data_IF_348781495081
#
_entry.id   IF_348781495081
#
_cell.length_a   1.000
_cell.length_b   1.000
_cell.length_c   1.000
_cell.angle_alpha   90.00
_cell.angle_beta   90.00
_cell.angle_gamma   90.00
#
_symmetry.space_group_name_H-M   'P 1'
#
loop_
_entity.id
_entity.type
_entity.pdbx_description
1 polymer ?
#
# COMPACT_ATOMS: atom_id res chain seq x y z
N UNK A 1 11.02 -17.40 -28.85
CA UNK A 1 10.44 -17.50 -27.32
C UNK A 1 9.58 -16.94 -26.70
N UNK A 2 8.90 -18.19 -25.92
CA UNK A 2 7.35 -17.93 -25.43
C UNK A 2 7.52 -17.61 -23.81
N UNK A 3 6.86 -16.85 -23.23
CA UNK A 3 6.61 -16.44 -21.90
C UNK A 3 6.61 -17.21 -21.04
N UNK A 4 6.70 -17.76 -19.78
CA UNK A 4 6.36 -19.19 -18.74
C UNK A 4 4.97 -18.96 -18.64
N UNK A 5 4.24 -19.83 -18.16
CA UNK A 5 3.11 -20.20 -18.09
C UNK A 5 2.56 -19.06 -16.72
N UNK A 6 3.34 -18.92 -15.58
CA UNK A 6 2.99 -18.01 -14.35
C UNK A 6 3.07 -16.48 -15.24
N UNK A 7 4.27 -16.26 -16.09
CA UNK A 7 3.69 -14.72 -16.71
C UNK A 7 2.25 -14.70 -17.87
N UNK A 8 2.15 -15.95 -18.11
CA UNK A 8 1.00 -16.17 -19.35
C UNK A 8 -0.52 -15.65 -18.70
N UNK A 9 -0.75 -15.84 -17.36
CA UNK A 9 -1.85 -16.06 -16.68
C UNK A 9 -1.87 -14.61 -15.95
N UNK A 10 -0.90 -13.45 -15.82
CA UNK A 10 -1.02 -12.69 -16.02
C UNK A 10 -2.72 -11.32 -16.25
N UNK A 11 -3.13 -10.80 -15.70
CA UNK A 11 -4.09 -10.11 -16.43
C UNK A 11 -3.37 -8.99 -16.98
N UNK A 12 -4.06 -8.00 -18.19
CA UNK A 12 -3.07 -6.56 -18.42
C UNK A 12 -3.20 -5.88 -17.22
N UNK A 13 -1.71 -5.20 -17.03
CA UNK A 13 -1.27 -4.29 -16.03
C UNK A 13 -2.35 -3.00 -16.46
N UNK A 14 -3.20 -2.38 -16.15
CA UNK A 14 -4.31 -1.28 -16.77
C UNK A 14 -3.26 -0.04 -16.86
N UNK A 15 -2.74 -0.12 -15.63
CA UNK A 15 -2.08 1.21 -15.08
C UNK A 15 -1.23 1.67 -16.22
N UNK A 16 -0.33 0.90 -16.92
CA UNK A 16 0.70 1.37 -17.72
C UNK A 16 -0.34 2.03 -19.25
N UNK A 17 -1.41 1.21 -19.03
CA UNK A 17 -2.64 2.15 -20.50
C UNK A 17 -3.08 3.39 -20.26
N UNK A 18 -3.15 3.46 -18.85
CA UNK A 18 -3.62 4.73 -18.71
C UNK A 18 -2.55 5.88 -18.50
N UNK A 19 -1.44 5.44 -18.36
CA UNK A 19 -0.14 6.20 -18.51
C UNK A 19 0.10 6.52 -19.91
N UNK A 20 -0.02 5.90 -20.70
CA UNK A 20 0.12 6.24 -22.66
C UNK A 20 -1.09 6.69 -22.94
N UNK A 21 -1.99 6.74 -22.53
CA UNK A 21 -3.17 7.68 -23.07
C UNK A 21 -2.90 9.32 -22.39
N UNK A 22 -2.46 9.28 -21.32
CA UNK A 22 -2.16 10.52 -20.62
C UNK A 22 -1.11 10.83 -21.33
N UNK A 23 0.06 9.96 -21.68
CA UNK A 23 0.92 10.84 -22.30
C UNK A 23 0.54 11.37 -23.63
N UNK A 24 -0.25 10.59 -24.59
CA UNK A 24 -0.18 10.81 -26.13
C UNK A 24 -1.30 11.96 -25.76
N UNK A 25 -2.31 12.40 -25.11
CA UNK A 25 -2.38 13.64 -24.65
C UNK A 25 -1.72 14.69 -24.51
N UNK A 26 -0.99 14.74 -23.63
CA UNK A 26 0.52 15.77 -23.31
C UNK A 26 1.98 16.23 -24.58
N UNK A 27 1.56 15.09 -25.08
CA UNK A 27 2.40 15.17 -26.60
C UNK A 27 1.63 15.75 -27.58
N UNK A 28 0.28 16.14 -27.13
CA UNK A 28 -0.58 16.92 -28.21
C UNK A 28 -0.57 18.40 -27.48
N UNK A 29 -0.36 18.56 -26.51
CA UNK A 29 -0.46 20.25 -26.00
C UNK A 29 -1.56 19.62 -25.29
N UNK A 30 -2.42 18.61 -24.70
CA UNK A 30 -3.46 18.42 -23.87
C UNK A 30 -2.78 18.96 -22.24
N UNK A 31 -4.02 19.68 -21.70
CA UNK A 31 -3.29 19.84 -20.32
C UNK A 31 -3.95 18.10 -19.59
N UNK A 32 -3.83 17.52 -18.74
CA UNK A 32 -3.90 16.38 -18.39
C UNK A 32 -3.88 16.33 -16.67
N UNK A 33 -4.91 16.98 -15.73
CA UNK A 33 -4.74 16.67 -14.03
C UNK A 33 -4.87 15.05 -14.02
N UNK A 34 -4.17 14.72 -13.30
CA UNK A 34 -3.83 13.30 -12.98
C UNK A 34 -4.23 13.00 -11.33
N UNK A 35 -5.25 12.21 -11.20
CA UNK A 35 -5.89 12.06 -10.01
C UNK A 35 -5.46 10.79 -10.04
N UNK A 36 -4.67 9.97 -11.28
CA UNK A 36 -4.78 8.36 -10.96
C UNK A 36 -3.95 7.80 -10.08
N UNK A 37 -2.67 8.56 -10.16
CA UNK A 37 -1.78 7.92 -9.32
C UNK A 37 -1.46 8.13 -7.63
N UNK A 38 -1.51 7.59 -7.38
CA UNK A 38 -1.31 7.93 -5.32
C UNK A 38 0.22 7.71 -5.23
N UNK A 39 1.15 8.62 -5.67
CA UNK A 39 2.36 9.03 -5.40
C UNK A 39 2.69 10.89 -4.80
N UNK A 40 2.85 10.60 -3.28
CA UNK A 40 3.06 12.01 -2.59
C UNK A 40 3.58 12.48 -3.12
N UNK A 41 3.10 13.89 -3.72
CA UNK A 41 3.25 15.40 -4.48
C UNK A 41 4.29 16.11 -3.12
N UNK A 42 4.19 16.26 -1.91
CA UNK A 42 4.74 16.73 -0.64
C UNK A 42 5.85 15.96 -0.58
N UNK A 43 7.66 17.07 -0.59
CA UNK A 43 9.28 16.41 -1.02
C UNK A 43 8.93 15.74 0.68
N UNK A 44 9.95 14.98 0.40
CA UNK A 44 10.96 13.99 1.81
C UNK A 44 11.24 15.13 2.11
N UNK A 45 10.68 15.16 3.89
CA UNK A 45 11.25 16.38 4.50
C UNK A 45 13.44 16.40 4.81
N UNK A 46 13.39 17.88 4.71
CA UNK A 46 14.88 18.19 4.71
C UNK A 46 15.74 17.03 5.36
N UNK A 47 15.56 17.15 6.83
CA UNK A 47 16.63 16.09 7.62
C UNK A 47 16.41 15.13 7.59
N UNK A 48 15.89 14.44 6.86
CA UNK A 48 16.03 12.95 5.82
C UNK A 48 17.25 13.20 4.98
N UNK A 49 17.00 14.22 3.71
CA UNK A 49 18.02 14.47 2.93
C UNK A 49 18.90 14.38 3.22
N UNK A 50 19.10 15.66 4.34
CA UNK A 50 20.81 15.79 5.03
C UNK A 50 21.09 14.58 5.30
N UNK A 51 20.48 13.77 5.92
CA UNK A 51 20.82 12.31 6.69
C UNK A 51 21.26 11.75 5.76
N UNK A 52 20.74 11.24 4.42
CA UNK A 52 20.76 10.76 3.39
C UNK A 52 22.43 11.37 2.88
N UNK A 53 22.21 12.42 2.68
CA UNK A 53 23.38 13.53 1.79
C UNK A 53 24.73 13.14 2.99
N UNK A 54 24.42 12.89 3.98
CA UNK A 54 25.87 12.98 5.00
C UNK A 54 25.91 11.15 5.06
N UNK A 55 25.29 10.42 4.82
CA UNK A 55 25.71 9.00 4.94
C UNK A 55 26.28 8.66 3.53
N UNK A 56 25.74 9.31 2.55
CA UNK A 56 26.30 8.86 1.12
C UNK A 56 27.66 9.13 0.90
N UNK A 57 28.01 10.87 1.53
CA UNK A 57 29.32 10.84 1.67
C UNK A 57 30.51 10.03 2.09
N UNK A 58 29.55 8.78 3.03
CA UNK A 58 30.77 7.87 4.20
C UNK A 58 31.01 7.14 3.10
N UNK A 59 32.68 6.64 2.79
CA UNK A 59 32.92 5.10 2.09
C UNK A 59 32.52 4.13 2.88
N UNK A 60 32.44 3.89 3.66
CA UNK A 60 32.02 2.67 4.53
C UNK A 60 30.28 2.61 4.57
N UNK A 61 29.52 3.09 3.64
CA UNK A 61 28.48 3.15 2.83
C UNK A 61 28.25 2.73 1.86
N UNK A 62 29.04 2.61 0.94
CA UNK A 62 29.38 2.03 -0.87
C UNK A 62 29.51 0.76 -0.69
N UNK A 63 29.48 0.01 0.28
CA UNK A 63 29.48 -1.51 0.17
C UNK A 63 28.02 -2.15 -0.14
N UNK A 64 28.15 -3.77 -0.26
CA UNK A 64 27.15 -4.01 -0.14
C UNK A 64 26.22 -4.29 1.22
N UNK A 65 24.49 -4.15 1.44
CA UNK A 65 23.94 -4.31 2.82
C UNK A 65 23.65 -5.58 2.99
N UNK A 66 23.45 -5.89 4.29
CA UNK A 66 23.03 -6.85 4.08
C UNK A 66 21.70 -6.97 3.66
N UNK A 67 20.99 -8.21 3.27
CA UNK A 67 19.90 -8.94 2.86
C UNK A 67 18.84 -8.61 3.84
N UNK A 68 18.95 -8.99 5.15
CA UNK A 68 18.22 -8.45 6.35
C UNK A 68 17.75 -6.76 6.21
N UNK A 69 19.13 -6.35 5.94
CA UNK A 69 19.08 -4.48 6.41
C UNK A 69 20.02 -4.17 7.32
N UNK A 70 20.07 -3.47 7.48
CA UNK A 70 21.55 -3.04 8.64
C UNK A 70 20.88 -2.71 9.99
N UNK A 71 21.80 -3.24 11.12
CA UNK A 71 20.87 -3.63 12.30
C UNK A 71 20.82 -2.24 12.97
N UNK A 72 21.08 -0.64 12.76
CA UNK A 72 20.59 0.25 12.73
C UNK A 72 19.25 0.93 12.30
N UNK A 73 19.19 0.16 11.04
CA UNK A 73 17.61 0.42 10.28
C UNK A 73 16.46 -0.30 11.32
N UNK A 74 17.00 -1.82 11.72
CA UNK A 74 16.08 -2.90 12.05
C UNK A 74 15.95 -2.37 13.52
N UNK A 75 16.52 -1.70 14.32
CA UNK A 75 16.63 -0.93 15.69
C UNK A 75 15.46 -0.11 15.46
N UNK A 76 16.10 1.01 14.95
CA UNK A 76 14.64 1.83 14.39
C UNK A 76 13.56 1.28 14.26
N UNK A 77 13.45 0.47 13.57
CA UNK A 77 12.09 0.05 13.48
C UNK A 77 11.21 -0.50 14.57
N UNK A 78 12.22 -1.98 15.46
CA UNK A 78 11.67 -1.97 16.70
C UNK A 78 11.83 -1.06 17.54
N UNK A 79 11.93 0.83 17.98
CA UNK A 79 11.65 1.61 18.29
C UNK A 79 10.60 2.33 17.96
N UNK A 80 10.41 2.14 16.62
CA UNK A 80 9.40 2.76 16.03
C UNK A 80 7.93 2.23 16.38
N UNK A 81 8.22 0.37 16.13
CA UNK A 81 6.79 0.02 16.59
C UNK A 81 6.26 -0.15 18.13
N UNK A 82 7.57 -0.29 19.02
CA UNK A 82 7.46 0.17 20.46
C UNK A 82 6.89 1.74 20.42
N UNK A 83 7.69 2.85 20.20
CA UNK A 83 7.01 3.96 20.51
C UNK A 83 5.31 4.12 19.27
N UNK A 84 4.95 3.49 18.80
CA UNK A 84 3.81 3.93 18.08
C UNK A 84 2.66 3.19 18.23
N UNK A 85 2.87 1.81 18.36
CA UNK A 85 1.84 0.60 18.28
C UNK A 85 1.80 0.55 19.89
N UNK A 86 2.84 0.04 20.82
CA UNK A 86 3.48 -0.44 21.80
C UNK A 86 3.78 -1.64 22.13
N UNK A 87 3.93 -2.01 20.72
CA UNK A 87 4.61 -3.37 20.54
C UNK A 87 6.45 -3.71 20.93
N UNK A 88 6.65 -4.45 21.03
CA UNK A 88 7.89 -5.27 21.00
C UNK A 88 8.07 -6.05 19.70
N UNK A 89 8.97 -5.58 18.95
CA UNK A 89 9.66 -6.78 18.25
C UNK A 89 11.20 -6.89 18.32
N UNK A 90 11.34 -7.60 18.03
CA UNK A 90 13.06 -8.32 18.29
C UNK A 90 13.75 -8.00 16.54
N UNK A 91 14.87 -6.90 16.68
CA UNK A 91 15.58 -6.48 15.17
C UNK A 91 16.19 -7.16 15.00
N UNK A 92 16.59 -7.96 15.80
CA UNK A 92 17.88 -9.38 15.07
C UNK A 92 16.76 -10.43 13.93
N UNK A 93 15.48 -11.03 14.42
CA UNK A 93 14.50 -12.13 14.51
C UNK A 93 13.70 -11.97 13.81
N UNK A 94 12.54 -10.64 14.23
CA UNK A 94 11.64 -10.37 13.80
C UNK A 94 11.36 -8.97 12.12
N UNK A 95 12.59 -8.32 12.12
CA UNK A 95 12.52 -7.45 11.19
C UNK A 95 13.66 -7.71 10.06
N UNK A 96 12.79 -7.33 8.99
CA UNK A 96 13.89 -6.99 7.88
C UNK A 96 13.47 -5.94 7.28
N UNK A 97 14.23 -4.97 6.46
CA UNK A 97 14.84 -4.14 5.44
C UNK A 97 14.12 -4.53 3.95
N UNK A 98 13.37 -3.73 3.14
CA UNK A 98 12.71 -3.95 1.88
C UNK A 98 12.95 -2.96 0.64
N UNK A 99 13.62 -3.26 -0.25
CA UNK A 99 13.14 -2.18 -1.76
C UNK A 99 12.04 -1.87 -1.45
N UNK A 100 11.23 -1.08 -0.83
CA UNK A 100 9.93 -0.74 -0.97
C UNK A 100 9.19 -2.14 -0.27
N UNK A 101 8.09 -2.11 0.15
CA UNK A 101 6.92 -2.67 1.17
C UNK A 101 6.43 -4.25 -0.30
N UNK A 102 6.39 -3.17 -1.38
CA UNK A 102 5.46 -4.31 -2.51
C UNK A 102 6.83 -5.13 -2.47
N UNK A 103 8.31 -5.07 -2.81
CA UNK A 103 8.91 -5.84 -2.79
C UNK A 103 8.71 -7.44 -1.75
N UNK A 104 8.74 -7.01 -0.76
CA UNK A 104 8.59 -8.18 0.63
C UNK A 104 7.14 -8.86 -0.24
N UNK A 105 6.12 -8.55 -0.10
CA UNK A 105 4.17 -8.36 -0.84
C UNK A 105 5.12 -9.91 -1.52
N UNK A 106 5.69 -9.41 -2.59
CA UNK A 106 5.34 -10.11 -3.78
C UNK A 106 6.86 -11.83 -3.33
N UNK A 107 7.28 -11.08 -2.41
CA UNK A 107 8.58 -12.76 -2.03
C UNK A 107 7.80 -13.45 -1.43
N UNK A 108 6.96 -12.91 -0.01
CA UNK A 108 6.87 -13.50 0.49
C UNK A 108 6.24 -15.15 0.09
N UNK A 109 5.22 -15.10 -0.25
CA UNK A 109 4.52 -16.60 -1.41
C UNK A 109 5.61 -16.89 -2.29
N UNK A 110 6.97 -16.34 -2.15
CA UNK A 110 7.89 -17.55 -3.22
C UNK A 110 8.40 -18.21 -1.89
N UNK A 111 8.79 -18.00 -0.78
CA UNK A 111 8.80 -18.26 0.35
C UNK A 111 7.94 -19.57 1.30
N UNK A 112 6.38 -19.09 0.74
CA UNK A 112 5.99 -20.69 1.94
C UNK A 112 4.88 -21.15 0.64
N UNK A 113 4.77 -20.50 -0.33
CA UNK A 113 3.43 -21.08 -1.63
C UNK A 113 4.21 -22.19 -2.58
N UNK A 114 3.94 -23.15 -2.56
CA UNK A 114 3.97 -24.05 -3.63
C UNK A 114 3.11 -24.08 -4.84
N UNK A 115 3.74 -24.44 -6.01
CA UNK A 115 2.34 -24.34 -6.98
C UNK A 115 0.84 -25.30 -6.62
N UNK A 116 0.04 -24.62 -7.39
CA UNK A 116 -1.24 -25.05 -6.84
C UNK A 116 -1.93 -25.18 -5.45
N UNK A 117 -1.16 -24.70 -4.27
CA UNK A 117 -1.46 -23.83 -3.01
C UNK A 117 -2.38 -22.79 -3.50
N UNK A 118 -3.53 -22.73 -2.20
CA UNK A 118 -4.88 -21.77 -2.57
C UNK A 118 -4.31 -20.25 -2.02
N UNK A 119 -3.97 -19.24 -1.78
CA UNK A 119 -4.24 -17.63 -1.70
C UNK A 119 -5.62 -17.11 -1.69
N UNK A 120 -5.64 -16.47 -0.23
CA UNK A 120 -6.67 -15.87 -0.18
C UNK A 120 -6.43 -14.54 -0.60
N UNK A 121 -7.18 -13.51 -1.24
CA UNK A 121 -6.95 -12.35 -1.98
C UNK A 121 -8.40 -11.58 -2.07
N UNK A 122 -7.95 -10.33 -1.43
CA UNK A 122 -9.02 -9.52 -1.53
C UNK A 122 -9.44 -9.01 -3.00
N UNK A 123 -10.62 -8.83 -3.20
CA UNK A 123 -11.01 -8.00 -4.52
C UNK A 123 -12.53 -6.93 -4.13
N UNK A 124 -12.17 -5.29 -4.75
CA UNK A 124 -11.09 -5.06 -5.16
C UNK A 124 -9.38 -5.18 -4.36
N UNK A 125 -8.45 -5.18 -4.59
CA UNK A 125 -6.92 -5.18 -4.04
C UNK A 125 -5.82 -4.24 -4.82
N UNK A 126 -5.02 -4.25 -4.20
CA UNK A 126 -3.42 -3.62 -4.69
C UNK A 126 -3.13 -5.05 -5.53
N UNK A 127 -2.78 -4.99 -6.89
CA UNK A 127 -2.85 -5.79 -7.68
C UNK A 127 -1.70 -6.84 -7.70
N UNK A 128 -0.40 -6.42 -6.42
CA UNK A 128 0.42 -6.67 -6.13
C UNK A 128 0.26 -8.27 -5.05
N UNK A 129 -1.24 -8.51 -5.03
CA UNK A 129 -1.02 -9.40 -3.72
C UNK A 129 -1.66 -10.71 -4.63
N UNK A 130 -2.50 -10.57 -6.07
CA UNK A 130 -2.94 -11.54 -6.55
C UNK A 130 -1.84 -11.80 -7.58
N UNK A 131 -1.31 -10.99 -8.75
CA UNK A 131 -0.19 -11.06 -9.35
C UNK A 131 1.18 -10.99 -9.24
N UNK A 132 1.40 -9.99 -8.35
CA UNK A 132 3.16 -10.14 -7.91
C UNK A 132 3.23 -11.52 -7.23
N UNK A 133 2.59 -11.77 -5.70
CA UNK A 133 2.94 -12.56 -4.64
C UNK A 133 2.58 -14.08 -5.55
N UNK A 134 1.01 -14.17 -5.70
CA UNK A 134 0.03 -15.33 -5.40
C UNK A 134 0.23 -16.32 -7.10
N UNK A 135 0.40 -15.49 -8.26
CA UNK A 135 0.39 -16.14 -9.44
C UNK A 135 1.78 -16.29 -9.86
N UNK A 136 2.75 -15.13 -9.86
CA UNK A 136 4.19 -15.70 -9.87
C UNK A 136 5.05 -16.63 -9.27
N UNK A 137 3.63 -17.16 -8.01
CA UNK A 137 4.74 -18.11 -7.24
C UNK A 137 3.64 -19.18 -7.69
N UNK A 138 3.16 -19.32 -8.68
CA UNK A 138 2.48 -20.41 -8.89
C UNK A 138 1.18 -20.84 -8.19
N UNK A 139 0.67 -20.33 -7.14
CA UNK A 139 -0.41 -20.07 -6.48
C UNK A 139 -1.58 -20.08 -6.87
N UNK A 140 -2.71 -20.82 -6.32
CA UNK A 140 -4.16 -20.42 -6.99
C UNK A 140 -4.76 -19.55 -5.86
N UNK A 141 -5.29 -18.35 -6.67
CA UNK A 141 -5.85 -16.80 -5.79
C UNK A 141 -7.35 -17.75 -5.61
N UNK A 142 -7.58 -17.49 -4.51
CA UNK A 142 -9.03 -17.88 -3.90
C UNK A 142 -9.71 -16.10 -3.82
N UNK A 143 -10.94 -15.52 -3.83
CA UNK A 143 -11.13 -14.55 -4.29
C UNK A 143 -11.30 -13.69 -2.83
N UNK A 144 -11.52 -13.11 -1.91
CA UNK A 144 -12.19 -12.54 -0.72
C UNK A 144 -12.90 -11.15 -1.32
N UNK A 145 -14.41 -11.19 -1.85
CA UNK A 145 -14.95 -9.99 -2.11
C UNK A 145 -14.59 -8.82 -0.75
N UNK A 146 -14.58 -7.97 -1.81
CA UNK A 146 -14.89 -6.53 -0.72
C UNK A 146 -16.11 -5.55 -0.86
N UNK A 147 -16.83 -6.20 -0.65
CA UNK A 147 -18.11 -5.16 -0.70
C UNK A 147 -18.67 -4.21 -0.23
N UNK A 148 -19.56 -2.87 -0.45
CA UNK A 148 -19.87 -1.60 0.30
C UNK A 148 -20.89 -1.92 1.43
N UNK A 149 -21.67 -3.18 1.33
CA UNK A 149 -22.48 -3.85 2.24
C UNK A 149 -21.24 -3.82 3.47
N UNK A 150 -20.04 -4.87 3.35
CA UNK A 150 -19.40 -5.07 4.56
C UNK A 150 -18.47 -4.02 4.85
N UNK A 151 -18.65 -2.59 4.34
CA UNK A 151 -17.43 -1.78 4.28
C UNK A 151 -16.45 -2.22 3.73
N UNK A 152 -16.64 -2.71 2.56
CA UNK A 152 -14.70 -3.19 2.27
C UNK A 152 -13.89 -3.86 3.11
N UNK A 153 -14.65 -4.62 3.56
CA UNK A 153 -13.65 -5.80 4.94
C UNK A 153 -14.41 -7.42 4.29
N UNK A 154 -13.40 -8.05 4.35
CA UNK A 154 -13.90 -9.66 4.07
C UNK A 154 -14.91 -10.19 4.90
N UNK A 155 -16.04 -11.18 4.25
CA UNK A 155 -16.54 -11.91 5.29
C UNK A 155 -16.14 -13.13 5.33
N UNK A 156 -15.12 -13.46 6.74
CA UNK A 156 -14.02 -14.16 6.65
C UNK A 156 -15.18 -16.11 6.66
N UNK A 157 -16.65 -15.54 7.44
CA UNK A 157 -16.92 -16.97 7.27
C UNK A 157 -17.88 -17.41 5.90
N UNK A 158 -18.21 -16.90 5.01
CA UNK A 158 -18.09 -17.10 3.93
C UNK A 158 -17.01 -17.50 2.71
N UNK A 159 -15.62 -17.37 2.88
CA UNK A 159 -14.49 -17.99 2.56
C UNK A 159 -14.73 -19.35 2.06
N UNK A 160 -15.02 -19.25 0.29
CA UNK A 160 -15.26 -21.06 0.10
C UNK A 160 -13.46 -21.28 -0.26
N UNK A 161 -12.88 -21.48 0.71
CA UNK A 161 -11.13 -22.67 0.35
C UNK A 161 -11.12 -23.94 0.74
N UNK A 162 -10.38 -24.66 -0.08
CA UNK A 162 -10.32 -26.00 0.58
C UNK A 162 -9.33 -25.95 1.83
N UNK A 163 -8.35 -24.95 1.40
CA UNK A 163 -6.81 -25.64 2.37
C UNK A 163 -5.87 -24.23 2.16
N UNK A 164 -6.26 -22.89 2.04
CA UNK A 164 -5.57 -22.02 1.95
C UNK A 164 -4.30 -21.99 2.62
N UNK A 165 -3.26 -21.69 2.21
CA UNK A 165 -1.61 -21.15 2.87
C UNK A 165 -1.43 -19.67 3.36
N UNK A 166 -2.08 -19.24 2.93
CA UNK A 166 -1.67 -17.48 3.16
C UNK A 166 -2.88 -16.84 2.61
N UNK A 167 -3.22 -15.33 3.10
CA UNK A 167 -4.10 -14.44 3.37
C UNK A 167 -3.42 -13.22 3.15
N UNK A 168 -3.95 -12.36 2.19
CA UNK A 168 -3.57 -10.81 2.12
C UNK A 168 -4.56 -10.09 3.05
N UNK A 169 -4.25 -9.04 4.07
CA UNK A 169 -4.94 -7.83 4.25
C UNK A 169 -4.63 -6.42 3.96
N UNK A 170 -4.93 -5.79 3.77
CA UNK A 170 -4.80 -4.05 3.75
C UNK A 170 -5.36 -3.15 4.32
N UNK A 171 -5.53 -2.77 5.18
CA UNK A 171 -6.09 -1.32 6.33
C UNK A 171 -5.15 -0.58 6.58
N UNK A 172 -5.42 0.74 6.39
CA UNK A 172 -6.12 1.43 5.79
C UNK A 172 -5.97 1.28 4.21
N UNK A 173 -6.77 1.06 3.41
CA UNK A 173 -6.93 -0.10 2.19
C UNK A 173 -6.35 0.78 0.89
N UNK A 174 -5.78 0.17 0.21
CA UNK A 174 -5.63 0.50 -1.42
C UNK A 174 -6.52 -0.52 -2.43
N UNK A 175 -7.66 -0.16 -2.95
CA UNK A 175 -8.31 1.41 -3.46
C UNK A 175 -9.37 2.24 -2.83
N UNK A 176 -9.81 0.89 -1.58
CA UNK A 176 -11.01 1.30 -1.69
C UNK A 176 -11.25 2.43 -0.44
N UNK A 177 -10.06 2.58 0.76
CA UNK A 177 -10.06 3.40 1.59
C UNK A 177 -10.29 2.83 2.91
N UNK A 178 -10.93 2.10 2.98
CA UNK A 178 -11.72 1.41 3.92
C UNK A 178 -10.39 1.15 5.56
N UNK A 179 -11.12 1.23 6.35
CA UNK A 179 -10.41 0.74 7.39
C UNK A 179 -10.32 0.11 8.49
N UNK A 180 -10.25 -0.61 8.72
CA UNK A 180 -10.27 -2.09 10.25
C UNK A 180 -9.74 -1.06 11.33
N UNK A 181 -10.54 -1.84 12.55
CA UNK A 181 -10.50 -1.91 13.99
C UNK A 181 -10.13 -2.75 14.67
N UNK A 182 -9.36 -2.73 15.56
CA UNK A 182 -8.55 -3.86 16.57
C UNK A 182 -9.65 -5.56 16.52
N UNK A 183 -11.14 -5.02 17.02
CA UNK A 183 -12.02 -6.05 16.54
C UNK A 183 -12.13 -6.74 15.50
N UNK A 184 -12.04 -6.36 14.12
CA UNK A 184 -11.81 -6.82 13.15
C UNK A 184 -10.60 -7.57 12.94
N UNK A 185 -9.50 -7.03 13.08
CA UNK A 185 -7.62 -7.50 13.43
C UNK A 185 -8.14 -8.79 13.93
N UNK A 186 -8.45 -8.62 15.07
CA UNK A 186 -8.86 -10.51 15.35
C UNK A 186 -9.37 -11.23 15.34
N UNK A 187 -10.70 -10.64 14.76
CA UNK A 187 -11.37 -11.64 14.06
C UNK A 187 -10.59 -12.28 12.82
N UNK A 188 -9.49 -11.42 12.55
CA UNK A 188 -8.63 -12.16 11.16
C UNK A 188 -7.66 -12.58 11.66
N UNK A 189 -6.82 -12.79 12.72
CA UNK A 189 -6.10 -13.76 13.70
C UNK A 189 -6.34 -14.73 14.36
N UNK A 190 -7.84 -14.57 14.52
CA UNK A 190 -8.35 -15.93 14.82
C UNK A 190 -8.80 -16.95 13.78
N UNK A 191 -9.25 -16.34 12.28
CA UNK A 191 -9.72 -17.30 11.87
C UNK A 191 -7.92 -17.76 10.58
N UNK A 192 -7.14 -16.77 11.01
CA UNK A 192 -6.11 -17.21 10.41
C UNK A 192 -5.10 -18.09 11.27
N UNK A 193 -5.38 -18.75 12.46
CA UNK A 193 -5.02 -19.73 13.42
C UNK A 193 -5.95 -20.49 13.29
N UNK A 194 -6.83 -20.78 13.24
CA UNK A 194 -8.02 -21.76 13.38
C UNK A 194 -7.98 -22.41 11.91
N UNK A 195 -7.30 -22.02 11.11
CA UNK A 195 -7.31 -22.11 9.69
C UNK A 195 -5.65 -22.97 9.49
N UNK A 196 -4.75 -22.45 10.11
CA UNK A 196 -3.34 -22.29 9.53
C UNK A 196 -2.86 -21.87 8.49
N UNK A 197 -3.31 -20.54 8.46
CA UNK A 197 -3.03 -19.95 7.35
C UNK A 197 -2.05 -18.63 8.23
N UNK A 198 -1.05 -18.39 6.69
CA UNK A 198 -0.07 -17.18 7.23
C UNK A 198 -0.97 -15.84 6.92
N UNK A 199 -1.27 -15.06 7.85
CA UNK A 199 -1.56 -13.51 7.31
C UNK A 199 -0.27 -12.45 7.07
N UNK A 200 -0.93 -11.86 5.82
CA UNK A 200 0.43 -11.00 5.01
C UNK A 200 -0.36 -9.76 5.63
N UNK A 201 -0.43 -8.97 6.43
CA UNK A 201 -1.03 -7.70 6.51
C UNK A 201 -0.08 -6.41 5.82
N UNK A 202 -0.75 -5.72 4.66
CA UNK A 202 -0.34 -4.87 4.26
C UNK A 202 -0.81 -3.64 4.90
N UNK A 203 0.36 -2.58 6.02
CA UNK A 203 -0.21 -1.80 6.49
C UNK A 203 0.81 -0.31 6.01
N UNK A 204 0.67 -0.03 5.01
CA UNK A 204 1.70 1.13 3.90
C UNK A 204 1.29 2.66 4.29
N UNK A 205 -0.14 2.38 4.62
CA UNK A 205 -0.95 3.66 5.23
C UNK A 205 -0.95 3.86 6.72
N UNK A 206 -0.78 2.98 7.55
CA UNK A 206 -0.86 3.28 8.81
C UNK A 206 -0.78 5.04 9.42
N UNK A 207 -0.11 5.73 8.97
CA UNK A 207 0.45 7.22 9.25
C UNK A 207 -0.63 7.86 8.71
N UNK A 208 -1.10 7.73 7.50
CA UNK A 208 -1.91 8.84 6.48
C UNK A 208 -3.65 8.36 7.13
N UNK A 209 -3.76 9.26 8.05
CA UNK A 209 -5.20 8.68 8.71
C UNK A 209 -5.68 10.41 9.25
N UNK A 210 -6.85 10.30 8.74
CA UNK A 210 -7.96 11.52 9.17
C UNK A 210 -8.54 11.87 10.70
N UNK A 211 -9.44 12.74 10.92
CA UNK A 211 -10.55 13.16 11.75
C UNK A 211 -10.33 12.04 13.00
N UNK A 212 -9.15 11.93 13.55
CA UNK A 212 -9.05 11.06 15.14
C UNK A 212 -8.75 9.97 14.75
N UNK A 213 -9.25 9.22 13.28
CA UNK A 213 -8.66 7.89 13.36
C UNK A 213 -7.24 7.50 13.55
N UNK A 214 -6.99 6.30 14.10
CA UNK A 214 -5.58 5.64 14.04
C UNK A 214 -5.41 4.17 13.71
N UNK A 215 -5.10 3.74 12.84
CA UNK A 215 -4.57 2.73 12.10
C UNK A 215 -3.83 1.49 13.19
N UNK A 216 -4.89 0.66 13.86
CA UNK A 216 -3.87 -0.33 14.35
C UNK A 216 -2.52 -1.37 13.57
N UNK A 217 -1.85 -1.38 14.51
CA UNK A 217 -0.81 -2.60 13.88
C UNK A 217 -1.60 -4.34 14.24
N UNK A 218 -1.36 -4.76 12.95
CA UNK A 218 -2.02 -6.45 13.62
C UNK A 218 -1.16 -7.05 14.72
N UNK A 219 0.22 -6.64 14.85
CA UNK A 219 0.74 -7.01 15.92
C UNK A 219 0.45 -6.38 17.37
N UNK A 220 -0.07 -5.67 17.18
CA UNK A 220 -0.83 -5.11 18.60
C UNK A 220 -2.16 -6.40 18.76
N UNK A 221 -2.38 -7.34 18.26
CA UNK A 221 -3.38 -9.01 18.21
C UNK A 221 -1.99 -9.49 19.15
N UNK A 222 -2.25 -10.01 20.38
CA UNK A 222 -0.89 -11.12 20.94
C UNK A 222 -0.70 -12.06 20.23
N UNK A 223 -1.14 -12.61 19.74
CA UNK A 223 -1.25 -13.91 19.23
C UNK A 223 -1.01 -13.87 17.30
N UNK A 224 -0.85 -12.90 16.73
CA UNK A 224 -0.65 -12.41 15.82
C UNK A 224 0.46 -12.62 15.42
N UNK A 225 1.71 -12.59 16.51
CA UNK A 225 3.05 -12.65 16.26
C UNK A 225 3.16 -14.50 16.05
N UNK A 226 2.37 -15.27 16.24
CA UNK A 226 2.55 -17.10 15.55
C UNK A 226 2.65 -17.09 13.92
N UNK A 227 1.77 -15.82 13.46
CA UNK A 227 0.84 -16.47 11.74
C UNK A 227 1.02 -15.48 11.44
N UNK A 228 1.45 -14.00 11.51
CA UNK A 228 1.15 -12.69 10.88
C UNK A 228 2.96 -12.09 10.40
N UNK A 229 2.81 -11.87 9.02
CA UNK A 229 3.94 -10.32 8.78
C UNK A 229 3.30 -9.17 8.62
N UNK A 230 3.92 -8.41 8.98
CA UNK A 230 3.07 -6.89 8.27
C UNK A 230 3.79 -5.71 8.06
N UNK A 231 3.69 -5.54 6.79
CA UNK A 231 4.52 -4.39 5.83
C UNK A 231 4.45 -3.24 5.69
N UNK A 232 5.46 -2.63 5.76
CA UNK A 232 5.39 -0.86 6.02
C UNK A 232 6.12 -0.35 4.79
N UNK A 233 5.50 1.19 4.31
CA UNK A 233 6.16 1.97 3.41
C UNK A 233 6.74 3.38 3.88
N UNK A 234 8.26 3.13 4.02
CA UNK A 234 8.46 4.76 4.05
C UNK A 234 8.14 5.52 2.80
N UNK A 235 7.53 5.29 1.71
CA UNK A 235 7.45 5.77 0.71
C UNK A 235 6.14 6.99 1.20
N UNK A 236 5.05 6.49 1.65
CA UNK A 236 3.61 6.77 2.36
C UNK A 236 4.11 7.97 3.51
N UNK A 237 4.31 7.28 4.57
CA UNK A 237 4.62 8.37 6.05
C UNK A 237 5.75 9.20 5.73
N UNK A 238 6.94 9.18 4.97
CA UNK A 238 7.87 10.04 4.82
C UNK A 238 8.24 10.75 3.28
N UNK A 239 7.00 10.71 2.40
CA UNK A 239 7.10 10.89 0.87
C UNK A 239 8.74 10.43 0.26
N UNK A 240 8.80 9.54 0.92
CA UNK A 240 10.34 8.44 0.48
C UNK A 240 10.36 7.70 -0.94
N UNK A 241 9.30 7.84 -1.58
CA UNK A 241 8.36 7.13 -2.98
C UNK A 241 9.85 6.80 -3.75
N UNK A 242 10.77 7.48 -4.30
CA UNK A 242 12.05 7.62 -5.05
C UNK A 242 13.18 6.86 -4.34
N UNK A 243 12.78 6.70 -3.08
CA UNK A 243 14.14 6.57 -2.06
C UNK A 243 14.26 4.36 -2.10
N UNK A 244 12.64 3.94 -2.46
CA UNK A 244 12.93 2.50 -2.58
C UNK A 244 13.35 1.88 -0.98
N UNK A 245 12.66 2.58 0.30
CA UNK A 245 12.96 1.66 1.04
C UNK A 245 11.51 1.46 2.24
N UNK A 246 11.42 0.43 2.70
CA UNK A 246 10.23 -0.08 3.84
C UNK A 246 10.55 -1.25 4.81
N UNK A 247 10.21 -1.64 5.16
CA UNK A 247 10.46 -3.05 6.42
C UNK A 247 8.85 -4.03 6.55
N UNK A 248 9.36 -5.02 7.12
CA UNK A 248 8.46 -5.91 7.72
C UNK A 248 8.68 -6.43 8.88
N UNK A 249 8.18 -6.74 9.72
CA UNK A 249 8.04 -7.23 11.21
C UNK A 249 7.07 -8.02 11.06
N UNK A 250 7.28 -8.94 12.38
CA UNK A 250 6.17 -10.00 12.58
C UNK A 250 6.80 -11.55 13.03
N UNK A 251 6.17 -12.95 12.21
CA UNK A 251 7.06 -13.86 12.61
C UNK A 251 8.46 -13.99 12.59
N UNK A 252 8.73 -14.32 13.49
CA UNK A 252 10.55 -14.88 13.16
C UNK A 252 10.96 -15.92 11.98
N UNK A 253 9.60 -17.16 11.70
CA UNK A 253 10.15 -17.62 10.95
C UNK A 253 9.68 -17.14 9.50
N UNK A 254 8.71 -16.61 9.10
CA UNK A 254 7.93 -15.78 8.36
C UNK A 254 8.96 -14.81 7.38
N UNK A 255 9.50 -13.86 8.64
CA UNK A 255 11.09 -13.37 8.40
C UNK A 255 11.96 -13.75 7.83
N UNK A 256 12.76 -14.70 8.04
CA UNK A 256 13.66 -15.70 7.70
C UNK A 256 13.41 -16.18 6.43
N UNK A 257 12.57 -17.07 6.42
CA UNK A 257 11.69 -16.75 4.93
C UNK A 257 12.12 -15.87 3.78
N UNK A 258 11.43 -14.93 4.21
CA UNK A 258 11.31 -13.81 3.55
C UNK A 258 13.17 -13.47 3.10
N UNK A 259 13.81 -12.89 4.01
CA UNK A 259 15.23 -13.20 4.12
C UNK A 259 15.77 -13.86 3.10
N UNK A 260 15.90 -15.23 2.85
CA UNK A 260 16.32 -16.36 2.48
C UNK A 260 15.95 -16.13 0.75
N UNK A 261 14.78 -15.53 0.25
CA UNK A 261 14.57 -15.35 -0.34
C UNK A 261 15.00 -13.79 -1.39
N UNK A 262 14.75 -12.88 -0.68
CA UNK A 262 15.55 -11.73 -1.30
C UNK A 262 17.44 -12.13 -1.44
N UNK A 263 17.59 -13.16 -0.62
CA UNK A 263 19.08 -13.30 -0.68
C UNK A 263 19.47 -14.14 -2.23
N UNK A 264 18.48 -14.47 -3.02
CA UNK A 264 18.38 -14.92 -4.19
C UNK A 264 17.57 -13.91 -5.08
N UNK A 265 17.92 -13.09 -4.69
CA UNK A 265 17.22 -11.97 -5.50
C UNK A 265 18.20 -10.09 -5.73
N UNK A 266 18.35 -10.40 -4.39
CA UNK A 266 18.87 -8.85 -4.41
C UNK A 266 19.63 -8.78 -2.56
N UNK A 267 20.53 -7.91 -3.31
CA UNK A 267 21.46 -7.48 -2.54
C UNK A 267 20.89 -6.61 -0.43
N UNK A 268 19.92 -6.27 -1.15
CA UNK A 268 18.95 -5.03 0.08
C UNK A 268 19.23 -4.02 -0.36
N UNK A 269 18.62 -2.95 0.17
CA UNK A 269 18.21 -1.90 0.20
C UNK A 269 19.65 -0.67 0.47
N UNK A 270 20.39 0.36 -0.34
CA UNK A 270 21.35 0.73 -0.24
C UNK A 270 21.57 1.09 1.50
N UNK A 271 22.91 1.17 1.91
CA UNK A 271 23.39 1.30 3.55
C UNK A 271 22.52 2.90 3.90
N UNK A 272 23.19 4.10 3.08
CA UNK A 272 22.93 5.53 3.32
C UNK A 272 21.50 5.55 3.30
N UNK A 273 20.24 5.10 2.46
CA UNK A 273 18.88 5.22 2.13
C UNK A 273 18.82 4.63 3.57
N UNK A 274 19.06 3.37 4.25
CA UNK A 274 18.64 3.22 5.22
C UNK A 274 18.76 3.55 6.31
N UNK A 275 19.42 4.50 6.56
CA UNK A 275 20.10 5.13 7.58
C UNK A 275 19.40 6.58 7.69
N UNK A 276 18.80 7.33 6.59
CA UNK A 276 18.37 8.06 6.21
C UNK A 276 17.00 7.71 6.70
N UNK A 277 16.24 6.52 6.45
CA UNK A 277 14.94 5.94 6.76
C UNK A 277 15.12 5.72 8.32
N UNK A 278 16.21 5.01 9.30
CA UNK A 278 16.23 4.89 10.42
C UNK A 278 16.06 6.71 10.99
N UNK A 279 16.92 7.58 10.19
CA UNK A 279 16.69 9.01 11.40
C UNK A 279 15.15 9.13 11.04
N UNK A 280 14.26 9.12 10.65
CA UNK A 280 12.99 9.52 9.72
C UNK A 280 12.41 8.52 10.55
N UNK A 281 11.94 7.02 11.17
CA UNK A 281 11.31 6.05 11.80
C UNK A 281 12.09 6.70 13.47
N UNK A 282 13.04 7.53 13.99
CA UNK A 282 13.08 7.88 15.40
C UNK A 282 12.39 8.91 15.82
N UNK A 283 11.99 9.49 14.92
CA UNK A 283 10.86 11.24 14.93
C UNK A 283 10.22 10.76 15.88
N UNK A 284 9.26 9.44 15.86
CA UNK A 284 8.10 9.12 16.71
C UNK A 284 8.28 9.07 18.12
N UNK A 285 7.82 10.05 18.91
CA UNK A 285 8.03 9.63 20.49
C UNK A 285 6.15 9.80 20.95
N UNK A 286 6.32 8.82 21.98
CA UNK A 286 4.70 8.54 22.91
C UNK A 286 3.88 8.69 22.00
N UNK A 287 3.87 7.55 20.85
CA UNK A 287 2.43 7.68 19.97
C UNK A 287 2.18 8.66 19.01
N UNK A 288 2.95 9.71 19.57
CA UNK A 288 2.88 10.87 18.75
C UNK A 288 3.18 10.71 17.14
N UNK A 289 2.49 11.09 16.19
CA UNK A 289 2.83 11.59 14.93
C UNK A 289 4.26 12.82 14.86
N UNK A 290 5.26 12.48 14.21
CA UNK A 290 6.43 13.93 14.03
C UNK A 290 5.49 15.42 13.40
N UNK A 291 6.14 16.48 13.74
CA UNK A 291 5.14 17.34 13.58
C UNK A 291 5.25 18.07 12.14
N UNK A 292 6.45 17.57 10.97
CA UNK A 292 6.28 17.53 9.43
C UNK A 292 5.03 16.74 8.98
N UNK A 293 4.89 15.65 9.83
CA UNK A 293 3.47 14.75 9.40
C UNK A 293 2.49 15.11 9.84
N UNK A 294 2.36 15.85 10.96
CA UNK A 294 0.84 16.71 11.01
C UNK A 294 0.75 17.69 9.87
N UNK A 295 1.60 18.51 9.65
CA UNK A 295 1.62 19.43 8.54
C UNK A 295 1.28 18.75 7.29
N UNK A 296 1.89 17.99 6.69
CA UNK A 296 1.23 16.84 5.56
C UNK A 296 -0.54 16.54 5.30
N UNK A 297 -0.12 15.56 7.08
CA UNK A 297 -2.01 15.55 6.74
C UNK A 297 -2.78 16.79 6.97
N UNK A 298 -2.47 18.04 7.72
CA UNK A 298 -3.79 19.01 7.34
C UNK A 298 -3.29 19.12 5.80
N UNK A 299 -2.78 19.61 5.16
CA UNK A 299 -2.92 19.66 3.51
C UNK A 299 -3.58 18.52 2.83
N UNK A 300 -3.68 17.50 3.27
CA UNK A 300 -4.25 16.62 2.67
C UNK A 300 -5.22 16.09 2.98
N UNK A 301 -5.71 16.60 4.48
CA UNK A 301 -7.19 16.39 4.71
C UNK A 301 -7.89 17.53 3.95
N UNK A 302 -7.10 18.66 4.12
CA UNK A 302 -7.99 20.16 3.01
C UNK A 302 -8.52 19.34 1.79
N UNK A 303 -7.49 18.90 1.05
CA UNK A 303 -7.27 18.46 -0.68
C UNK A 303 -8.43 17.48 -0.42
N UNK A 304 -8.53 16.03 0.07
CA UNK A 304 -9.89 15.47 0.56
C UNK A 304 -11.09 15.81 0.68
N UNK A 305 -11.00 17.05 1.61
CA UNK A 305 -12.23 17.74 2.17
C UNK A 305 -12.84 18.44 0.59
N UNK A 306 -11.91 19.23 -0.02
CA UNK A 306 -12.64 19.62 -1.20
C UNK A 306 -12.71 18.87 -2.38
N UNK A 307 -12.32 17.62 -2.58
CA UNK A 307 -12.26 16.87 -3.53
C UNK A 307 -13.64 16.19 -3.21
N UNK A 308 -13.67 15.57 -2.08
CA UNK A 308 -15.45 14.88 -1.93
C UNK A 308 -16.59 15.87 -1.22
N UNK A 309 -16.17 17.48 -0.99
CA UNK A 309 -17.62 17.73 -1.46
C UNK A 309 -17.58 18.55 -2.77
N UNK A 310 -16.56 18.38 -3.64
CA UNK A 310 -16.80 18.85 -4.52
C UNK A 310 -17.57 17.97 -5.86
N UNK A 311 -17.12 17.09 -5.33
CA UNK A 311 -17.94 15.57 -5.81
C UNK A 311 -19.01 15.17 -5.89
N UNK A 312 -19.32 15.37 -4.35
CA UNK A 312 -21.12 15.42 -3.94
C UNK A 312 -21.78 16.74 -4.11
N UNK A 313 -21.69 17.52 -4.21
CA UNK A 313 -22.01 18.63 -5.39
C UNK A 313 -22.40 18.85 -6.78
N UNK A 314 -21.44 17.39 -7.30
CA UNK A 314 -21.99 17.56 -8.68
C UNK A 314 -22.94 16.25 -8.68
N UNK A 315 -22.70 16.02 -8.05
CA UNK A 315 -24.44 14.42 -7.45
C UNK A 315 -23.48 13.24 -7.28
N UNK A 316 -22.50 12.88 -7.49
CA UNK A 316 -21.65 11.72 -7.44
C UNK A 316 -21.14 11.45 -6.13
N UNK A 317 -22.05 10.46 -5.71
CA UNK A 317 -21.82 10.60 -3.80
C UNK A 317 -20.85 9.51 -3.41
N UNK A 318 -19.92 10.30 -3.02
CA UNK A 318 -18.96 9.50 -1.89
C UNK A 318 -18.95 9.82 -0.76
N UNK A 319 -18.11 9.08 0.59
CA UNK A 319 -17.96 8.67 1.82
C UNK A 319 -16.81 9.60 1.79
N UNK A 320 -16.76 10.60 2.76
CA UNK A 320 -14.77 11.00 3.02
C UNK A 320 -14.36 9.81 3.86
N UNK A 321 -13.48 9.74 3.29
CA UNK A 321 -12.48 8.47 3.67
C UNK A 321 -11.38 9.42 5.08
N UNK A 322 -11.11 8.21 5.99
CA UNK A 322 -10.65 8.46 7.66
C UNK A 322 -8.89 8.09 7.05
N UNK A 323 -8.59 7.49 5.93
CA UNK A 323 -7.85 7.20 5.68
C UNK A 323 -7.01 7.64 4.43
N UNK A 324 -5.57 6.81 3.79
CA UNK A 324 -5.29 7.37 2.37
C UNK A 324 -4.87 8.34 2.07
N UNK A 325 -4.69 8.16 0.76
CA UNK A 325 -4.87 9.05 -0.08
C UNK A 325 -5.81 8.92 -1.47
N UNK A 326 -7.11 8.28 -1.11
CA UNK A 326 -7.82 8.15 -2.22
C UNK A 326 -9.50 7.98 -1.59
N UNK A 327 -10.20 8.37 -2.57
CA UNK A 327 -11.57 8.16 -2.76
C UNK A 327 -12.12 7.58 -3.76
N UNK A 328 -12.41 6.43 -3.06
CA UNK A 328 -13.36 5.38 -4.22
C UNK A 328 -14.57 6.11 -4.35
N UNK A 329 -14.65 6.19 -5.44
CA UNK A 329 -16.14 7.19 -6.16
C UNK A 329 -16.76 5.79 -7.05
N UNK A 330 -18.19 5.25 -6.55
CA UNK A 330 -19.20 4.85 -7.40
C UNK A 330 -19.57 5.54 -8.38
N UNK A 331 -19.54 4.76 -9.40
CA UNK A 331 -19.23 5.70 -10.86
C UNK A 331 -21.19 5.36 -11.16
N UNK A 332 -21.83 5.76 -12.31
CA UNK A 332 -23.31 6.04 -12.81
C UNK A 332 -22.82 4.99 -14.07
N UNK A 333 -21.98 4.47 -14.61
CA UNK A 333 -21.62 3.66 -15.35
C UNK A 333 -20.73 2.64 -15.21
N UNK A 334 -19.98 1.47 -16.36
CA UNK A 334 -18.84 1.14 -16.14
C UNK A 334 -17.71 1.71 -15.92
N UNK A 335 -16.56 1.42 -14.91
CA UNK A 335 -15.36 1.80 -14.49
C UNK A 335 -14.49 2.47 -15.72
N UNK A 336 -14.25 1.50 -16.90
CA UNK A 336 -13.51 1.74 -17.92
C UNK A 336 -13.91 2.77 -18.60
N UNK A 337 -15.08 3.09 -19.02
CA UNK A 337 -16.34 4.21 -19.66
C UNK A 337 -16.43 5.46 -18.99
N UNK A 338 -16.70 5.28 -18.00
CA UNK A 338 -16.66 6.68 -16.89
C UNK A 338 -15.04 7.17 -17.29
N UNK A 339 -14.18 6.42 -16.49
CA UNK A 339 -12.52 7.16 -16.83
C UNK A 339 -12.25 7.46 -18.35
N UNK A 340 -12.69 6.97 -19.51
CA UNK A 340 -12.28 7.44 -20.73
C UNK A 340 -12.99 8.63 -21.12
N UNK A 341 -14.18 9.03 -20.30
CA UNK A 341 -14.93 10.46 -20.32
C UNK A 341 -14.53 11.22 -19.21
N UNK A 342 -14.00 11.17 -18.35
CA UNK A 342 -13.51 11.96 -17.59
C UNK A 342 -11.62 12.68 -18.21
N UNK A 343 -11.08 11.63 -18.87
CA UNK A 343 -9.99 11.53 -19.43
C UNK A 343 -10.28 12.63 -20.78
N UNK A 344 -11.51 12.43 -21.64
CA UNK A 344 -11.55 13.24 -22.69
C UNK A 344 -11.51 14.61 -22.52
N UNK A 345 -12.17 15.15 -21.32
CA UNK A 345 -12.39 16.61 -20.26
C UNK A 345 -10.92 16.98 -19.83
N UNK A 346 -9.39 16.01 -20.02
CA UNK A 346 -8.39 16.36 -19.55
C UNK A 346 -8.05 15.81 -17.61
N UNK A 347 -9.04 14.90 -17.45
CA UNK A 347 -9.13 14.63 -15.63
C UNK A 347 -8.41 13.15 -15.89
N UNK A 348 -7.57 12.58 -15.13
CA UNK A 348 -6.87 10.85 -15.38
C UNK A 348 -7.44 10.16 -14.08
N UNK A 349 -8.20 9.46 -13.66
CA UNK A 349 -8.38 8.82 -12.31
C UNK A 349 -8.29 7.09 -12.81
N UNK A 350 -8.16 6.14 -12.32
CA UNK A 350 -7.96 5.00 -11.81
C UNK A 350 -8.90 3.99 -12.21
N UNK A 351 -9.60 3.21 -13.39
CA UNK A 351 -10.95 2.16 -13.18
C UNK A 351 -10.83 1.39 -11.64
N UNK A 352 -11.44 0.82 -11.11
CA UNK A 352 -12.24 0.09 -10.47
C UNK A 352 -11.85 -1.40 -10.66
N UNK A 353 -11.94 -1.88 -12.01
CA UNK A 353 -11.90 -3.25 -12.17
C UNK A 353 -10.33 -3.03 -12.45
N UNK A 354 -9.77 -2.39 -12.13
CA UNK A 354 -8.09 -2.63 -12.18
C UNK A 354 -7.63 -2.58 -11.50
N UNK A 355 -8.45 -3.22 -10.39
CA UNK A 355 -7.90 -3.63 -8.76
C UNK A 355 -8.86 -4.73 -8.83
N UNK A 356 -9.61 -5.83 -9.39
CA UNK A 356 -10.73 -6.98 -9.83
C UNK A 356 -11.63 -6.47 -9.86
N UNK A 357 -12.84 -7.91 -10.07
CA UNK A 357 -14.02 -7.68 -10.67
C UNK A 357 -15.12 -6.76 -9.63
N UNK A 358 -14.34 -6.73 -8.54
CA UNK A 358 -15.58 -6.39 -7.68
C UNK A 358 -15.24 -4.66 -7.32
N UNK A 359 -14.45 -3.90 -7.86
CA UNK A 359 -14.02 -2.91 -8.03
C UNK A 359 -14.86 -2.06 -9.44
N UNK A 360 -15.37 -2.67 -10.18
CA UNK A 360 -16.25 -2.68 -11.46
C UNK A 360 -17.38 -1.91 -10.68
N UNK A 361 -17.63 -0.55 -11.69
CA UNK A 361 -18.82 0.78 -11.09
C UNK A 361 -18.44 1.48 -10.06
N UNK A 362 -16.42 1.53 -10.17
CA UNK A 362 -16.18 2.27 -9.28
C UNK A 362 -15.05 2.98 -9.68
N UNK A 363 -14.37 4.46 -9.79
CA UNK A 363 -13.20 4.60 -9.98
C UNK A 363 -12.49 5.28 -8.83
N UNK A 364 -10.73 5.06 -8.88
CA UNK A 364 -9.87 5.66 -7.55
C UNK A 364 -9.64 6.81 -8.18
N UNK A 365 -9.65 7.88 -7.03
CA UNK A 365 -8.99 9.36 -7.49
C UNK A 365 -7.74 9.27 -5.78
N UNK A 366 -6.84 10.17 -6.74
CA UNK A 366 -6.15 10.56 -5.34
C UNK A 366 -6.02 11.36 -5.64
N UNK A 367 -5.80 12.38 -3.89
CA UNK A 367 -5.16 13.47 -3.78
C UNK A 367 -4.05 14.30 -3.25
N UNK A 368 -3.32 13.62 -4.28
CA UNK A 368 -1.79 13.88 -4.62
C UNK A 368 -1.70 14.78 -5.41
N UNK A 369 -2.65 16.29 -5.40
CA UNK A 369 -2.61 17.28 -6.56
C UNK A 369 -2.62 18.24 -5.70
N UNK A 370 -2.10 19.56 -5.78
CA UNK A 370 -2.14 20.53 -5.40
C UNK A 370 -4.09 20.59 -5.35
N UNK A 371 -4.37 21.88 -3.99
CA UNK A 371 -5.69 21.69 -3.96
C UNK A 371 -6.18 22.97 -4.93
N UNK A 372 -5.76 23.69 -5.71
CA UNK A 372 -6.12 24.72 -7.28
C UNK A 372 -6.08 23.67 -8.31
N UNK A 373 -5.37 22.54 -8.42
CA UNK A 373 -5.80 21.55 -9.35
C UNK A 373 -6.73 20.96 -8.99
N UNK A 374 -7.25 20.58 -7.76
CA UNK A 374 -8.54 19.49 -7.15
C UNK A 374 -9.45 20.43 -7.65
N UNK A 375 -9.09 21.62 -7.60
CA UNK A 375 -10.61 22.68 -7.98
C UNK A 375 -10.85 22.51 -9.43
N UNK A 376 -9.79 22.51 -10.32
CA UNK A 376 -9.42 22.67 -11.22
C UNK A 376 -9.90 21.18 -12.00
N UNK A 377 -9.81 20.35 -11.79
CA UNK A 377 -10.12 19.12 -11.70
C UNK A 377 -11.56 18.80 -11.73
N UNK A 378 -12.43 18.99 -10.57
CA UNK A 378 -13.78 19.05 -10.38
C UNK A 378 -14.65 19.60 -11.61
N UNK A 379 -14.28 21.23 -12.08
CA UNK A 379 -15.17 22.00 -12.93
C UNK A 379 -14.66 20.52 -14.15
N UNK A 380 -13.67 20.59 -14.97
CA UNK A 380 -13.43 19.59 -15.50
C UNK A 380 -14.33 18.45 -15.78
N UNK A 381 -14.55 17.76 -14.59
CA UNK A 381 -15.53 16.89 -14.31
C UNK A 381 -16.88 17.29 -14.52
N UNK A 382 -17.29 18.55 -13.89
CA UNK A 382 -18.70 19.11 -14.21
C UNK A 382 -19.08 18.80 -15.56
N UNK A 383 -17.52 19.33 -16.13
CA UNK A 383 -18.89 19.35 -18.26
C UNK A 383 -18.64 18.02 -18.80
N UNK A 384 -18.05 16.82 -17.77
CA UNK A 384 -18.00 15.62 -18.10
C UNK A 384 -19.24 14.79 -17.98
N UNK A 385 -20.12 15.40 -16.94
CA UNK A 385 -21.40 14.49 -16.82
C UNK A 385 -22.76 15.42 -17.71
#
# INVERSE_FOLDING_TARGET
>A
MQFSKALNSLPPYLFEEIKKLIAEKRMRGEEVISLSIGDPDLPTPSFIIEALCEAARDPANHTYPTSRGEPEFRQAVAEWYRNRFGVDVDPEGEVVALIGSKEGIANIARAFINPGEEVLVPDPAYPVYQNGATLLSGGKPVIMPLTEENGFKPDLQAVEAKNPKMMFLNYPNNPTAATADKKFLKEAVDFAIDNGIILCYDNAYSEITYDGYTAPSILEIEEAKEIAIEFHSCSKTFNMTGHRIGFAAGNKKLIQGLIKVKEQIDSGAPKYIQKAAAKALKTYKNKKPPEFLKKNLKILKERRDTLVEGLNKLGLKCKKPKATYYIWLKTPEPSIKFTKRLLKQGVAVTPGIGFGKHGENHVRLAITQPKEKIEKALQKIQKAL
#
